data_IF_993305017440
#
_entry.id   IF_993305017440
#
_cell.length_a   1.000
_cell.length_b   1.000
_cell.length_c   1.000
_cell.angle_alpha   90.00
_cell.angle_beta   90.00
_cell.angle_gamma   90.00
#
_symmetry.space_group_name_H-M   'P 1'
#
loop_
_entity.id
_entity.type
_entity.pdbx_description
1 polymer ?
#
# COMPACT_ATOMS: atom_id res chain seq x y z
N UNK A 1 22.28 -16.47 -3.49
CA UNK A 1 21.27 -15.05 -4.32
C UNK A 1 20.48 -15.42 -4.59
N UNK A 2 18.95 -14.70 -4.25
CA UNK A 2 17.88 -14.32 -4.29
C UNK A 2 17.71 -14.14 -5.65
N UNK A 3 16.40 -14.90 -5.96
CA UNK A 3 16.22 -14.27 -8.05
C UNK A 3 15.29 -13.05 -7.79
N UNK A 4 15.16 -12.65 -8.83
CA UNK A 4 15.10 -11.43 -8.97
C UNK A 4 12.93 -11.77 -8.73
N UNK A 5 12.49 -12.39 -8.81
CA UNK A 5 10.96 -13.23 -8.26
C UNK A 5 10.77 -12.62 -6.33
N UNK A 6 11.89 -13.66 -6.43
CA UNK A 6 11.88 -13.71 -4.74
C UNK A 6 11.80 -11.65 -4.28
N UNK A 7 13.02 -11.09 -4.37
CA UNK A 7 13.36 -10.08 -4.40
C UNK A 7 11.59 -9.02 -4.63
N UNK A 8 11.10 -9.17 -5.78
CA UNK A 8 9.86 -8.52 -5.89
C UNK A 8 8.54 -8.69 -4.75
N UNK A 9 8.71 -10.57 -4.43
CA UNK A 9 7.88 -10.54 -3.60
C UNK A 9 7.70 -9.97 -2.29
N UNK A 10 9.11 -10.28 -1.42
CA UNK A 10 9.25 -10.37 -0.32
C UNK A 10 9.94 -8.34 -0.17
N UNK A 11 10.17 -7.96 -1.11
CA UNK A 11 10.70 -6.30 -0.86
C UNK A 11 10.04 -5.28 -1.62
N UNK A 12 9.90 -5.23 -2.70
CA UNK A 12 8.56 -4.45 -4.06
C UNK A 12 6.96 -4.93 -3.29
N UNK A 13 6.77 -5.94 -3.55
CA UNK A 13 5.15 -5.53 -3.27
C UNK A 13 4.81 -5.50 -1.93
N UNK A 14 5.68 -5.54 -0.68
CA UNK A 14 5.72 -5.41 0.89
C UNK A 14 5.36 -3.73 0.51
N UNK A 15 6.33 -3.17 0.16
CA UNK A 15 6.79 -1.67 0.33
C UNK A 15 5.60 -0.65 -0.88
N UNK A 16 5.09 -1.44 -1.70
CA UNK A 16 3.84 -0.52 -2.62
C UNK A 16 2.78 -0.85 -1.39
N UNK A 17 2.48 -1.79 -0.76
CA UNK A 17 1.30 -2.00 0.22
C UNK A 17 1.39 -1.43 1.25
N UNK A 18 2.44 -0.83 1.84
CA UNK A 18 3.13 -0.15 2.93
C UNK A 18 2.73 1.34 2.90
N UNK A 19 3.51 1.56 1.69
CA UNK A 19 3.31 3.09 1.30
C UNK A 19 2.25 3.73 1.03
N UNK A 20 1.23 2.97 0.43
CA UNK A 20 -0.14 3.17 0.38
C UNK A 20 -1.13 3.29 1.22
N UNK A 21 -0.90 2.08 1.75
CA UNK A 21 -1.55 1.70 3.82
C UNK A 21 -1.47 3.28 4.65
N UNK A 22 0.09 3.50 4.30
CA UNK A 22 0.78 4.78 4.82
C UNK A 22 -0.13 6.27 4.35
N UNK A 23 -0.31 6.65 3.23
CA UNK A 23 -1.23 7.27 2.35
C UNK A 23 -2.29 7.54 2.95
N UNK A 24 -3.08 6.52 2.92
CA UNK A 24 -4.63 6.25 2.81
C UNK A 24 -4.68 6.89 4.52
N UNK A 25 -4.21 6.52 5.83
CA UNK A 25 -3.84 7.35 6.62
C UNK A 25 -3.67 8.60 6.98
N UNK A 26 -2.60 9.21 6.37
CA UNK A 26 -2.33 10.42 6.36
C UNK A 26 -3.58 11.69 5.64
N UNK A 27 -4.66 10.72 4.76
CA UNK A 27 -5.69 11.55 4.11
C UNK A 27 -7.08 11.25 4.88
N UNK A 28 -6.38 10.87 6.37
CA UNK A 28 -7.53 10.83 7.54
C UNK A 28 -8.30 9.42 7.05
N UNK A 29 -8.07 8.32 6.42
CA UNK A 29 -8.75 7.10 6.81
C UNK A 29 -8.43 6.24 8.27
N UNK A 30 -9.74 5.70 8.83
CA UNK A 30 -9.19 5.22 9.70
C UNK A 30 -8.27 3.85 9.19
N UNK A 31 -7.37 3.25 10.27
CA UNK A 31 -6.53 1.83 9.59
C UNK A 31 -7.23 0.59 9.73
N UNK A 32 -8.72 0.52 9.90
CA UNK A 32 -9.70 -0.26 9.67
C UNK A 32 -10.29 0.06 8.22
N UNK A 33 -10.74 1.33 7.64
CA UNK A 33 -11.43 1.78 6.59
C UNK A 33 -9.93 1.44 5.29
N UNK A 34 -8.81 2.00 5.78
CA UNK A 34 -7.65 1.83 5.27
C UNK A 34 -7.40 0.38 4.75
N UNK A 35 -7.80 -0.78 5.32
CA UNK A 35 -8.07 -1.96 5.46
C UNK A 35 -8.66 -2.56 4.81
N UNK A 36 -10.00 -1.77 4.66
CA UNK A 36 -10.93 -2.46 4.02
C UNK A 36 -10.64 -1.92 2.46
N UNK A 37 -10.11 -0.82 2.06
CA UNK A 37 -10.25 0.05 0.28
C UNK A 37 -8.56 -1.19 0.22
N UNK A 38 -8.48 -2.10 0.73
CA UNK A 38 -6.60 -2.63 0.41
C UNK A 38 -7.15 -3.99 0.19
N UNK A 39 -8.73 -4.20 0.95
CA UNK A 39 -8.58 -6.10 1.09
C UNK A 39 -7.69 -6.63 1.60
N UNK A 40 -7.14 -5.84 3.18
CA UNK A 40 -6.44 -6.38 3.90
C UNK A 40 -7.11 -7.01 5.01
N UNK A 41 -6.30 -7.47 6.34
CA UNK A 41 -6.28 -7.40 7.55
C UNK A 41 -6.08 -6.16 8.26
N UNK A 42 -6.63 -5.33 8.98
CA UNK A 42 -6.54 -4.40 9.94
C UNK A 42 -5.38 -4.36 10.73
N UNK A 43 -4.67 -5.58 11.09
CA UNK A 43 -3.40 -5.57 11.55
C UNK A 43 -1.89 -5.60 10.65
N UNK A 44 -2.50 -5.50 9.30
CA UNK A 44 -1.26 -5.87 7.88
C UNK A 44 -1.22 -4.06 8.22
N UNK A 45 -2.09 -3.28 8.11
CA UNK A 45 -2.36 -2.21 8.22
C UNK A 45 -1.19 -1.02 9.24
N UNK A 46 -1.89 -1.59 10.42
CA UNK A 46 -0.66 -1.41 11.72
C UNK A 46 0.39 -1.49 11.71
N UNK A 47 0.91 -3.51 10.79
CA UNK A 47 2.52 -3.34 11.00
C UNK A 47 3.21 -2.73 9.93
N UNK A 48 2.60 -2.00 8.87
CA UNK A 48 2.85 -1.61 7.99
C UNK A 48 3.46 0.02 8.45
N UNK A 49 1.95 0.90 9.38
CA UNK A 49 2.49 1.77 9.68
C UNK A 49 3.48 2.07 10.81
N UNK A 50 3.10 0.61 11.83
CA UNK A 50 4.60 0.98 12.79
C UNK A 50 5.72 0.21 12.15
N UNK A 51 6.12 0.47 11.01
CA UNK A 51 7.97 -0.12 9.78
C UNK A 51 7.98 -1.26 10.16
N UNK A 52 7.00 -2.13 10.79
CA UNK A 52 7.32 -3.58 10.75
C UNK A 52 7.52 -4.63 9.78
N UNK A 53 6.49 -4.15 8.73
CA UNK A 53 6.37 -4.75 7.36
C UNK A 53 6.43 -3.65 6.37
N UNK A 54 7.66 -3.84 5.27
CA UNK A 54 7.31 -2.66 3.95
C UNK A 54 8.52 -2.04 3.99
N UNK A 55 9.07 -1.71 4.79
CA UNK A 55 10.12 -0.68 4.99
C UNK A 55 11.02 -0.37 4.29
N UNK A 56 11.59 -1.89 3.20
CA UNK A 56 12.96 -1.78 3.03
C UNK A 56 12.98 -0.50 1.67
N UNK A 57 12.16 -0.47 0.90
CA UNK A 57 12.37 0.59 -0.12
C UNK A 57 11.00 1.87 0.77
N UNK A 58 11.71 3.04 0.26
CA UNK A 58 11.12 4.07 0.08
C UNK A 58 11.22 4.78 -1.13
N UNK A 59 9.69 4.84 -1.85
CA UNK A 59 9.35 5.54 -2.67
C UNK A 59 9.79 6.87 -2.62
N UNK A 60 9.49 7.40 -3.74
CA UNK A 60 10.10 9.28 -4.26
C UNK A 60 9.65 10.17 -5.65
N UNK A 61 9.60 10.92 -6.36
CA UNK A 61 9.47 11.08 -6.94
C UNK A 61 7.96 10.77 -7.75
N UNK A 62 8.18 10.39 -9.02
CA UNK A 62 6.84 9.83 -10.00
C UNK A 62 6.17 8.93 -9.42
N UNK A 63 7.01 8.11 -8.50
CA UNK A 63 6.24 6.79 -8.17
C UNK A 63 5.32 6.80 -6.67
N UNK A 64 5.73 7.66 -6.22
CA UNK A 64 5.86 8.19 -4.95
C UNK A 64 4.31 9.19 -5.19
N UNK A 65 4.28 10.27 -6.30
CA UNK A 65 3.01 10.89 -7.01
C UNK A 65 2.06 9.54 -7.37
N UNK A 66 2.03 8.85 -8.06
CA UNK A 66 1.39 7.85 -8.40
C UNK A 66 0.96 6.88 -7.31
N UNK A 67 1.44 6.67 -6.16
CA UNK A 67 1.03 6.03 -5.26
C UNK A 67 -0.33 7.21 -4.28
N UNK A 68 0.27 8.19 -4.15
CA UNK A 68 -0.79 9.21 -3.40
C UNK A 68 -1.98 9.50 -4.44
N UNK A 69 -1.82 9.62 -5.12
CA UNK A 69 -2.52 9.45 -7.11
C UNK A 69 -4.11 8.04 -6.45
N UNK A 70 -3.21 7.04 -6.30
CA UNK A 70 -4.10 6.03 -6.35
C UNK A 70 -4.76 5.54 -4.90
N UNK A 71 -3.96 6.38 -3.64
CA UNK A 71 -4.78 6.49 -2.76
C UNK A 71 -6.07 7.43 -2.56
N UNK A 72 -5.94 8.37 -2.83
CA UNK A 72 -6.62 9.01 -3.55
C UNK A 72 -7.94 9.11 -4.12
N UNK A 73 -7.59 8.05 -5.45
CA UNK A 73 -8.78 7.40 -6.19
C UNK A 73 -9.30 6.85 -5.70
N UNK A 74 -8.61 5.38 -4.50
CA UNK A 74 -9.04 4.59 -3.50
C UNK A 74 -10.78 5.45 -2.61
N UNK A 75 -9.80 6.60 -1.95
CA UNK A 75 -11.01 7.13 -1.63
C UNK A 75 -11.82 7.83 -2.01
N UNK A 76 -11.88 7.99 -3.48
CA UNK A 76 -13.10 8.78 -3.97
C UNK A 76 -13.82 7.78 -5.18
N UNK A 77 -13.64 6.23 -4.44
CA UNK A 77 -14.34 5.46 -5.53
C UNK A 77 -14.21 5.27 -7.20
N UNK A 78 -12.73 5.67 -7.43
CA UNK A 78 -12.67 5.96 -8.82
C UNK A 78 -11.79 4.66 -9.61
N UNK A 79 -11.55 3.78 -8.74
CA UNK A 79 -10.68 2.83 -9.25
C UNK A 79 -11.99 1.62 -9.69
N UNK A 80 -12.04 1.00 -10.34
CA UNK A 80 -12.55 -0.50 -11.48
C UNK A 80 -11.62 -1.19 -10.50
N UNK A 81 -12.17 -2.29 -10.55
CA UNK A 81 -11.64 -3.90 -9.95
C UNK A 81 -11.44 -4.32 -11.43
N UNK A 82 -10.20 -4.36 -11.76
CA UNK A 82 -10.13 -5.24 -12.91
C UNK A 82 -9.76 -6.57 -12.70
N UNK A 83 -10.32 -6.86 -11.52
CA UNK A 83 -10.03 -8.72 -10.91
C UNK A 83 -11.30 -8.71 -11.03
N UNK A 84 -12.24 -9.56 -11.51
CA UNK A 84 -13.58 -10.17 -11.22
C UNK A 84 -13.75 -11.08 -10.36
N UNK A 85 -13.83 -10.71 -8.91
CA UNK A 85 -13.49 -12.05 -8.14
C UNK A 85 -15.17 -13.06 -8.02
#
# INVERSE_FOLDING_TARGET
METPCQKIVWDLVPAIRASLAIELVKKGQSQAASAKLLGIAPSAVSQYISGKRGYKIEFQGETKELIEKLAQDLIDNKVSDFVVR
#
